data_IF_795107812933
#
_entry.id   IF_795107812933
#
_cell.length_a   1.000
_cell.length_b   1.000
_cell.length_c   1.000
_cell.angle_alpha   90.00
_cell.angle_beta   90.00
_cell.angle_gamma   90.00
#
_symmetry.space_group_name_H-M   'P 1'
#
loop_
_entity.id
_entity.type
_entity.pdbx_description
1 polymer ?
#
# COMPACT_ATOMS: atom_id res chain seq x y z
N UNK A 1 11.26 -20.74 -2.02
CA UNK A 1 10.96 -19.57 -3.19
C UNK A 1 10.83 -18.32 -2.06
N UNK A 2 11.43 -17.29 -2.59
CA UNK A 2 11.48 -16.16 -1.95
C UNK A 2 10.17 -15.28 -2.64
N UNK A 3 9.26 -14.60 -2.04
CA UNK A 3 8.95 -13.94 -2.14
C UNK A 3 8.75 -12.31 -3.21
N UNK A 4 9.76 -12.06 -3.30
CA UNK A 4 10.21 -11.64 -3.98
C UNK A 4 9.84 -10.82 -5.61
N UNK A 5 9.73 -12.02 -5.88
CA UNK A 5 9.05 -11.74 -7.54
C UNK A 5 7.26 -11.50 -7.23
N UNK A 6 6.35 -11.23 -6.08
CA UNK A 6 4.67 -10.98 -6.02
C UNK A 6 4.67 -8.75 -5.50
N UNK A 7 6.30 -8.95 -6.20
CA UNK A 7 6.08 -7.29 -5.59
C UNK A 7 5.73 -6.32 -6.54
N UNK A 8 6.65 -6.74 -7.98
CA UNK A 8 5.89 -6.18 -9.05
C UNK A 8 4.64 -6.23 -9.76
N UNK A 9 3.88 -7.62 -9.64
CA UNK A 9 2.46 -7.25 -9.98
C UNK A 9 1.77 -6.69 -9.21
N UNK A 10 2.32 -7.06 -7.81
CA UNK A 10 1.22 -6.48 -6.91
C UNK A 10 1.51 -4.96 -6.83
N UNK A 11 2.69 -4.27 -7.06
CA UNK A 11 2.69 -3.37 -7.46
C UNK A 11 2.28 -2.15 -8.33
N UNK A 12 2.30 -2.89 -9.66
CA UNK A 12 1.42 -2.32 -11.05
C UNK A 12 0.53 -2.68 -10.84
N UNK A 13 -0.16 -3.71 -10.90
CA UNK A 13 -1.63 -3.40 -10.43
C UNK A 13 -1.95 -2.96 -9.44
N UNK A 14 -2.10 -2.25 -8.61
CA UNK A 14 -2.32 -1.46 -7.65
C UNK A 14 -1.85 0.21 -8.27
N UNK A 15 -0.97 0.16 -8.76
CA UNK A 15 -0.98 1.41 -9.55
C UNK A 15 -2.17 1.99 -10.58
N UNK A 16 -1.85 0.51 -11.07
CA UNK A 16 -3.47 0.83 -12.39
C UNK A 16 -4.99 0.90 -11.19
N UNK A 17 -4.76 0.20 -10.32
CA UNK A 17 -6.32 0.73 -9.30
C UNK A 17 -6.08 1.94 -8.67
N UNK A 18 -4.92 2.81 -8.58
CA UNK A 18 -4.69 3.51 -7.90
C UNK A 18 -5.70 4.97 -9.36
N UNK A 19 -5.05 4.68 -10.18
CA UNK A 19 -5.20 5.41 -11.77
C UNK A 19 -6.87 5.12 -12.30
N UNK A 20 -7.20 3.85 -11.59
CA UNK A 20 -8.61 4.17 -11.84
C UNK A 20 -9.70 4.68 -11.01
N UNK A 21 -9.48 4.56 -9.34
CA UNK A 21 -10.32 4.99 -8.29
C UNK A 21 -9.77 6.65 -8.65
N UNK A 22 -8.59 7.21 -9.48
CA UNK A 22 -8.79 8.48 -9.86
C UNK A 22 -9.52 9.16 -10.89
N UNK A 23 -9.70 8.28 -11.68
CA UNK A 23 -10.99 8.27 -12.51
C UNK A 23 -12.01 8.31 -11.51
N UNK A 24 -12.47 7.71 -10.87
CA UNK A 24 -13.75 7.24 -10.58
C UNK A 24 -13.63 8.59 -9.63
N UNK A 25 -12.89 9.18 -8.78
CA UNK A 25 -13.30 10.26 -7.97
C UNK A 25 -13.67 11.11 -9.01
N UNK A 26 -13.47 11.64 -10.06
CA UNK A 26 -12.98 12.66 -11.41
C UNK A 26 -14.69 12.68 -11.85
N UNK A 27 -14.69 11.30 -12.51
CA UNK A 27 -16.22 11.67 -13.05
C UNK A 27 -17.74 11.16 -12.54
N UNK A 28 -17.55 10.08 -11.18
CA UNK A 28 -18.44 9.64 -10.84
C UNK A 28 -19.08 10.23 -9.51
N UNK A 29 -17.75 11.20 -8.68
CA UNK A 29 -17.76 11.41 -7.78
C UNK A 29 -18.40 13.35 -7.88
N UNK A 30 -19.13 13.94 -8.61
CA UNK A 30 -19.08 15.69 -8.66
C UNK A 30 -20.08 15.60 -7.51
N UNK A 31 -21.13 14.93 -7.25
CA UNK A 31 -22.40 15.35 -6.68
C UNK A 31 -21.52 15.75 -5.11
N UNK A 32 -21.13 13.77 -4.74
CA UNK A 32 -21.01 14.02 -2.83
C UNK A 32 -19.65 14.87 -2.45
N UNK A 33 -18.69 15.80 -3.75
CA UNK A 33 -17.64 16.33 -3.83
C UNK A 33 -17.94 17.46 -3.34
N UNK A 34 -19.22 18.32 -3.91
CA UNK A 34 -18.96 19.86 -3.62
C UNK A 34 -19.95 19.56 -1.96
N UNK A 35 -20.83 18.78 -1.81
CA UNK A 35 -21.73 18.62 -0.50
C UNK A 35 -20.95 18.75 0.80
N UNK A 36 -20.11 17.42 1.40
CA UNK A 36 -18.95 17.76 2.49
C UNK A 36 -17.48 17.58 1.85
N UNK A 37 -16.82 18.25 2.04
CA UNK A 37 -15.26 18.92 2.18
C UNK A 37 -14.57 17.62 3.69
N UNK A 38 -15.02 17.23 4.26
CA UNK A 38 -14.18 16.07 4.91
C UNK A 38 -14.48 14.57 3.90
N UNK A 39 -15.60 14.07 3.42
CA UNK A 39 -15.76 13.08 3.07
C UNK A 39 -14.72 13.45 1.64
N UNK A 40 -14.65 14.55 1.11
CA UNK A 40 -13.67 14.76 -0.27
C UNK A 40 -12.40 14.79 0.43
N UNK A 41 -11.54 15.13 1.29
CA UNK A 41 -10.86 15.12 2.11
C UNK A 41 -10.30 13.35 2.35
N UNK A 42 -11.25 12.23 2.36
CA UNK A 42 -10.75 10.97 3.47
C UNK A 42 -11.35 10.39 1.64
N UNK A 43 -11.47 10.09 0.89
CA UNK A 43 -11.42 9.73 -0.72
C UNK A 43 -9.91 10.53 -1.06
N UNK A 44 -9.47 11.26 -1.11
CA UNK A 44 -8.33 11.85 -1.77
C UNK A 44 -6.80 11.11 -0.44
N UNK A 45 -7.68 11.55 0.63
CA UNK A 45 -6.33 10.22 1.47
C UNK A 45 -6.09 8.99 0.87
N UNK A 46 -7.10 8.44 1.32
CA UNK A 46 -6.78 6.97 0.83
C UNK A 46 -6.89 6.75 -0.13
N UNK A 47 -6.77 7.48 -1.64
CA UNK A 47 -6.34 7.57 -3.07
C UNK A 47 -5.19 7.49 -3.06
N UNK A 48 -4.40 8.04 -2.17
CA UNK A 48 -2.79 8.54 -1.91
C UNK A 48 -2.09 7.41 -1.25
N UNK A 49 -2.95 6.86 -0.21
CA UNK A 49 -2.62 5.43 0.33
C UNK A 49 -2.23 4.56 -0.31
N UNK A 50 -3.36 4.29 -1.53
CA UNK A 50 -3.22 3.06 -2.54
C UNK A 50 -1.89 3.59 -3.48
N UNK A 51 -1.71 4.51 -4.06
CA UNK A 51 -0.56 4.94 -4.55
C UNK A 51 1.26 4.74 -3.79
N UNK A 52 1.15 5.52 -2.33
CA UNK A 52 2.36 5.17 -1.42
C UNK A 52 2.59 3.43 -1.11
N UNK A 53 1.14 2.85 -1.22
CA UNK A 53 1.83 0.70 -0.84
C UNK A 53 2.00 0.32 -2.17
N UNK A 54 1.38 1.40 -3.50
CA UNK A 54 2.01 0.53 -4.89
C UNK A 54 3.24 0.96 -5.04
N UNK A 55 3.46 2.30 -4.98
CA UNK A 55 5.11 2.58 -5.05
C UNK A 55 5.91 1.47 -4.10
N UNK A 56 6.08 1.44 -2.69
CA UNK A 56 6.09 0.70 -1.76
C UNK A 56 6.94 -1.19 -2.83
N UNK A 57 5.66 -1.39 -2.82
CA UNK A 57 5.57 -2.75 -3.53
C UNK A 57 6.64 -2.58 -4.60
N UNK A 58 6.66 -1.65 -5.86
CA UNK A 58 7.23 -0.99 -7.06
C UNK A 58 8.74 -1.42 -6.28
N UNK A 59 9.05 -0.66 -5.72
CA UNK A 59 10.19 -0.51 -5.17
C UNK A 59 10.85 -1.27 -4.02
N UNK A 60 10.13 -2.44 -3.34
CA UNK A 60 10.62 -3.62 -2.91
C UNK A 60 10.91 -5.17 -4.32
N UNK A 61 10.43 -4.51 -4.99
CA UNK A 61 11.11 -5.16 -6.41
C UNK A 61 12.11 -5.03 -7.25
N UNK A 62 13.00 -3.96 -6.93
CA UNK A 62 14.58 -3.95 -7.26
C UNK A 62 15.51 -4.01 -6.30
N UNK A 63 14.62 -4.64 -5.46
CA UNK A 63 15.92 -5.05 -4.09
C UNK A 63 15.99 -6.41 -3.96
N UNK A 64 15.44 -7.40 -4.62
CA UNK A 64 15.93 -8.93 -5.49
C UNK A 64 17.00 -9.16 -5.71
N UNK A 65 18.68 -8.35 -5.33
CA UNK A 65 19.60 -8.91 -5.53
C UNK A 65 20.15 -9.05 -4.29
N UNK A 66 19.55 -8.23 -2.90
CA UNK A 66 20.69 -7.43 -1.69
C UNK A 66 20.34 -9.13 -1.31
N UNK A 67 21.86 -9.61 -1.01
CA UNK A 67 21.65 -11.11 -0.02
C UNK A 67 20.91 -10.98 1.64
N UNK A 68 20.42 -11.83 1.63
CA UNK A 68 19.29 -11.74 3.41
C UNK A 68 20.49 -12.29 3.78
N UNK A 69 19.84 -11.60 5.20
CA UNK A 69 20.60 -12.77 6.60
C UNK A 69 19.44 -13.29 6.75
N UNK A 70 18.30 -13.09 6.83
CA UNK A 70 16.86 -13.67 7.58
C UNK A 70 15.97 -13.98 6.83
N UNK A 71 15.74 -15.06 6.12
CA UNK A 71 14.52 -15.32 4.71
C UNK A 71 13.37 -15.49 5.16
N UNK A 72 13.16 -16.14 7.04
CA UNK A 72 12.15 -16.05 7.20
C UNK A 72 10.85 -14.68 7.70
N UNK A 73 11.90 -13.23 8.09
CA UNK A 73 11.46 -12.42 8.08
C UNK A 73 11.15 -11.53 6.96
N UNK A 74 11.96 -12.00 6.03
CA UNK A 74 11.86 -10.86 4.50
C UNK A 74 10.19 -11.67 3.68
N UNK A 75 10.11 -12.80 3.98
CA UNK A 75 8.88 -13.72 3.64
C UNK A 75 7.67 -13.28 4.57
N UNK A 76 7.85 -12.67 5.92
CA UNK A 76 6.77 -11.94 6.57
C UNK A 76 6.66 -10.45 6.21
N UNK A 77 7.68 -9.78 5.96
CA UNK A 77 7.78 -8.57 5.79
C UNK A 77 7.30 -8.56 3.97
N UNK A 78 7.59 -9.24 2.62
CA UNK A 78 6.87 -9.54 1.72
C UNK A 78 5.49 -9.15 1.84
N UNK A 79 4.47 -10.71 2.41
CA UNK A 79 3.43 -10.74 2.86
C UNK A 79 3.15 -9.67 3.74
N UNK A 80 3.31 -8.75 4.60
CA UNK A 80 2.78 -7.86 5.00
C UNK A 80 2.44 -6.46 3.96
N UNK A 81 3.43 -6.53 3.04
CA UNK A 81 3.94 -5.07 2.14
C UNK A 81 2.84 -5.69 1.01
N UNK A 82 2.63 -6.57 0.86
CA UNK A 82 1.95 -7.20 -0.60
C UNK A 82 0.38 -7.17 -0.24
N UNK A 83 0.46 -7.70 1.25
CA UNK A 83 -1.44 -7.99 1.64
C UNK A 83 -1.93 -6.05 2.09
N UNK A 84 -0.58 -5.27 2.29
CA UNK A 84 -1.27 -3.60 2.31
C UNK A 84 -1.85 -2.80 1.83
N UNK A 85 -2.02 -2.96 -0.07
CA UNK A 85 -2.49 -1.84 -0.99
C UNK A 85 -3.86 -2.67 -1.38
N UNK A 86 -4.29 -3.87 -1.19
CA UNK A 86 -5.08 -4.54 -0.91
C UNK A 86 -6.11 -4.24 0.14
N UNK A 87 -5.48 -4.08 1.35
CA UNK A 87 -6.69 -3.45 2.56
C UNK A 87 -6.66 -1.85 2.33
N UNK A 88 -6.06 -1.26 2.15
CA UNK A 88 -6.08 -0.02 1.40
C UNK A 88 -7.04 0.19 0.68
N UNK A 89 -6.94 -0.66 -0.73
CA UNK A 89 -8.08 -0.39 -1.65
C UNK A 89 -9.38 -0.94 -0.86
N UNK A 90 -9.51 -1.90 0.06
CA UNK A 90 -10.76 -2.06 1.02
C UNK A 90 -10.97 -1.03 1.28
N UNK A 91 -10.75 -0.33 2.20
CA UNK A 91 -10.70 1.09 2.85
C UNK A 91 -10.88 2.44 2.12
N UNK A 92 -10.44 2.39 1.35
CA UNK A 92 -10.91 3.41 -0.06
C UNK A 92 -12.52 3.18 -0.16
N UNK A 93 -13.26 1.64 -0.35
CA UNK A 93 -14.45 1.32 -0.79
C UNK A 93 -15.23 1.53 0.22
N UNK A 94 -14.46 1.52 1.54
CA UNK A 94 -16.14 1.05 2.64
C UNK A 94 -15.85 2.63 3.78
N UNK A 95 -14.62 2.68 3.55
CA UNK A 95 -14.32 3.83 4.81
C UNK A 95 -14.40 5.26 4.39
N UNK A 96 -14.84 5.45 3.09
CA UNK A 96 -14.47 7.02 2.63
C UNK A 96 -16.02 7.77 2.28
N UNK A 97 -17.21 6.80 2.24
CA UNK A 97 -18.01 7.10 2.17
C UNK A 97 -18.98 7.67 3.61
N UNK A 98 -18.48 6.91 4.18
CA UNK A 98 -19.14 7.61 5.89
C UNK A 98 -18.15 8.39 6.58
N UNK A 99 -18.63 9.68 6.88
CA UNK A 99 -17.74 10.09 7.96
C UNK A 99 -17.19 9.57 9.33
N UNK A 100 -16.44 8.66 9.81
CA UNK A 100 -16.17 8.09 10.69
C UNK A 100 -15.37 8.93 11.51
N UNK A 101 -14.73 8.73 12.46
CA UNK A 101 -13.66 8.79 13.53
C UNK A 101 -12.85 7.64 13.37
N UNK A 102 -12.82 6.41 13.11
CA UNK A 102 -12.54 5.32 13.94
C UNK A 102 -12.58 4.58 12.06
N UNK A 103 -10.80 4.37 11.32
CA UNK A 103 -10.89 4.02 9.97
C UNK A 103 -9.66 2.95 10.56
N UNK A 104 -10.40 1.53 10.79
CA UNK A 104 -9.51 0.49 11.11
C UNK A 104 -9.28 -0.33 10.00
N UNK A 105 -9.52 -0.28 8.48
CA UNK A 105 -8.78 -0.86 7.53
C UNK A 105 -7.73 0.59 6.67
N UNK A 106 -8.07 1.55 7.45
CA UNK A 106 -6.90 2.34 6.74
C UNK A 106 -5.64 2.55 7.40
N UNK A 107 -6.00 2.03 9.12
CA UNK A 107 -4.85 1.46 10.17
C UNK A 107 -4.26 0.81 9.50
N UNK A 108 -4.56 -0.07 9.33
CA UNK A 108 -4.33 -1.55 9.22
C UNK A 108 -3.34 -1.75 8.15
N UNK A 109 -4.38 -1.08 6.78
CA UNK A 109 -3.21 -1.08 5.58
C UNK A 109 -2.14 -0.10 5.69
N UNK A 110 -2.03 0.84 6.57
CA UNK A 110 -0.76 1.92 6.68
C UNK A 110 0.54 1.01 7.77
N UNK A 111 -0.38 0.19 8.57
CA UNK A 111 0.40 -0.28 9.75
C UNK A 111 1.04 -1.85 9.08
N UNK A 112 0.38 -2.64 8.14
CA UNK A 112 0.96 -3.99 7.21
C UNK A 112 1.97 -3.14 6.19
N UNK A 113 2.15 -1.79 5.57
CA UNK A 113 3.01 -1.75 4.67
C UNK A 113 4.10 -0.94 5.82
N UNK A 114 3.99 -0.16 6.97
CA UNK A 114 4.99 -0.13 7.42
C UNK A 114 5.75 -1.48 8.16
N UNK A 115 4.94 -1.92 8.64
CA UNK A 115 5.58 -3.46 9.14
C UNK A 115 6.47 -4.56 8.21
N UNK A 116 6.02 -4.45 6.92
CA UNK A 116 6.30 -5.32 6.17
C UNK A 116 8.05 -4.13 5.43
N UNK A 117 7.31 -2.85 5.44
CA UNK A 117 8.94 -2.40 4.77
C UNK A 117 10.31 -2.50 6.18
N UNK A 118 10.14 -1.93 7.30
CA UNK A 118 10.83 -2.59 8.34
C UNK A 118 11.23 -3.94 8.30
N UNK A 119 10.39 -4.74 8.37
CA UNK A 119 10.85 -6.16 8.39
C UNK A 119 11.92 -6.77 7.00
N UNK A 120 11.33 -5.92 6.10
CA UNK A 120 12.10 -6.24 4.70
C UNK A 120 13.85 -5.95 4.97
N UNK A 121 13.63 -4.48 5.51
CA UNK A 121 15.03 -3.55 6.01
C UNK A 121 15.88 -4.79 6.57
N UNK A 122 14.99 -4.73 7.66
CA UNK A 122 15.98 -5.74 8.55
C UNK A 122 16.20 -7.62 8.21
N UNK A 123 15.44 -7.76 7.44
CA UNK A 123 15.77 -8.69 6.96
C UNK A 123 17.24 -9.22 6.08
N UNK A 124 17.45 -8.16 5.54
CA UNK A 124 19.40 -8.21 4.48
C UNK A 124 20.60 -7.84 5.65
N UNK A 125 20.97 -8.04 5.01
CA UNK A 125 23.07 -8.10 5.39
C UNK A 125 23.21 -6.81 4.90
N UNK A 126 23.77 -5.66 5.86
CA UNK A 126 24.33 -4.65 5.25
C UNK A 126 25.76 -4.88 4.16
N UNK A 127 25.56 -4.71 2.78
CA UNK A 127 26.91 -4.70 2.01
C UNK A 127 28.31 -3.92 2.20
N UNK A 128 27.82 -2.89 3.59
CA UNK A 128 28.87 -2.34 4.04
C UNK A 128 29.99 -3.14 5.03
N UNK A 129 30.36 -4.27 4.52
CA UNK A 129 31.66 -4.68 5.04
C UNK A 129 32.37 -5.55 3.99
N UNK A 130 33.10 -4.75 3.52
CA UNK A 130 34.56 -5.45 2.47
C UNK A 130 35.31 -3.38 3.17
#
# INVERSE_FOLDING_TARGET
>A
MTFSRIHAPVGWTMLFVFLATGAYMRHIFPEAYEADSAVRFLYRSNHVYILFSSLLNILASYMNDVPLRWPKIFNLGSLFLSLSPVVLLAAFITETSIPSPTRPLTLSGASLSLGGVLLLVLSRRNARKD
#
